data_IF_492481694788
#
_entry.id   IF_492481694788
#
_cell.length_a   1.000
_cell.length_b   1.000
_cell.length_c   1.000
_cell.angle_alpha   90.00
_cell.angle_beta   90.00
_cell.angle_gamma   90.00
#
_symmetry.space_group_name_H-M   'P 1'
#
loop_
_entity.id
_entity.type
_entity.pdbx_description
1 polymer ?
#
# COMPACT_ATOMS: atom_id res chain seq x y z
N UNK A 1 -8.80 1.92 -2.09
CA UNK A 1 -9.42 2.43 -1.28
C UNK A 1 -8.91 3.49 -0.72
N UNK A 2 -9.56 4.72 -0.15
CA UNK A 2 -9.19 5.58 -0.25
C UNK A 2 -10.04 6.58 0.77
N UNK A 3 -9.71 7.07 1.39
CA UNK A 3 -10.33 8.33 2.85
C UNK A 3 -9.73 9.57 2.43
N UNK A 4 -9.62 10.84 3.79
CA UNK A 4 -9.14 12.02 2.98
C UNK A 4 -7.72 12.44 3.00
N UNK A 5 -6.90 11.31 3.71
CA UNK A 5 -5.59 11.51 4.19
C UNK A 5 -4.73 10.15 3.52
N UNK A 6 -5.62 9.36 3.05
CA UNK A 6 -4.34 8.38 2.29
C UNK A 6 -5.50 7.43 1.22
N UNK A 7 -4.35 7.03 0.44
CA UNK A 7 -4.80 5.87 -0.42
C UNK A 7 -4.51 5.00 -0.10
N UNK A 8 -5.15 3.61 -0.17
CA UNK A 8 -4.67 2.24 0.50
C UNK A 8 -5.59 1.30 -0.35
N UNK A 9 -4.78 0.10 -0.21
CA UNK A 9 -4.56 -0.95 -0.83
C UNK A 9 -4.64 -2.32 0.52
N UNK A 10 -5.21 -3.01 0.14
CA UNK A 10 -5.46 -4.08 0.61
C UNK A 10 -5.39 -5.70 -0.06
N UNK A 11 -4.27 -6.03 0.78
CA UNK A 11 -3.50 -7.43 -0.16
C UNK A 11 -3.83 -8.74 1.40
N UNK A 12 -4.73 -9.68 0.42
CA UNK A 12 -4.60 -10.75 1.64
C UNK A 12 -4.07 -12.18 0.82
N UNK A 13 -3.34 -12.79 1.78
CA UNK A 13 -3.07 -13.37 1.39
C UNK A 13 -2.20 -14.44 3.09
N UNK A 14 -1.63 -15.84 2.63
CA UNK A 14 -0.99 -16.79 3.46
C UNK A 14 0.20 -16.76 3.34
N UNK A 15 1.18 -16.57 4.26
CA UNK A 15 1.78 -16.26 5.26
C UNK A 15 1.10 -14.75 5.30
N UNK A 16 1.03 -13.71 6.71
CA UNK A 16 1.06 -12.83 6.85
C UNK A 16 1.74 -11.86 5.91
N UNK A 17 3.37 -11.98 5.68
CA UNK A 17 4.31 -11.38 4.82
C UNK A 17 3.90 -11.65 3.87
N UNK A 18 3.26 -12.71 2.68
CA UNK A 18 3.13 -12.25 1.12
C UNK A 18 1.63 -11.38 1.46
N UNK A 19 0.74 -11.50 2.43
CA UNK A 19 -0.05 -10.27 2.37
C UNK A 19 0.32 -8.88 2.47
N UNK A 20 0.96 -8.80 3.36
CA UNK A 20 2.12 -7.26 3.10
C UNK A 20 3.01 -7.29 2.19
N UNK A 21 3.82 -8.07 1.47
CA UNK A 21 4.22 -8.01 0.08
C UNK A 21 3.07 -7.47 -0.97
N UNK A 22 2.11 -8.09 -1.51
CA UNK A 22 1.07 -7.29 -2.16
C UNK A 22 0.42 -6.39 -1.97
N UNK A 23 0.12 -6.02 -0.79
CA UNK A 23 -0.59 -4.79 -0.55
C UNK A 23 0.25 -3.88 -0.87
N UNK A 24 1.44 -3.77 -1.11
CA UNK A 24 2.25 -2.93 -1.52
C UNK A 24 3.06 -2.69 -2.40
N UNK A 25 3.09 -3.88 -3.10
CA UNK A 25 3.55 -4.16 -4.51
C UNK A 25 2.40 -3.31 -5.27
N UNK A 26 1.10 -3.76 -5.25
CA UNK A 26 -0.36 -3.46 -5.86
C UNK A 26 -0.34 -1.68 -5.61
N UNK A 27 0.15 -1.49 -4.39
CA UNK A 27 0.01 0.30 -3.98
C UNK A 27 1.57 1.03 -4.66
N UNK A 28 2.48 0.18 -4.87
CA UNK A 28 3.75 0.87 -6.05
C UNK A 28 2.79 0.98 -7.19
N UNK A 29 2.35 0.08 -7.85
CA UNK A 29 1.79 -0.55 -8.89
C UNK A 29 0.34 1.00 -9.14
N UNK A 30 -0.22 1.14 -7.81
CA UNK A 30 -1.03 2.31 -7.96
C UNK A 30 -0.19 3.93 -8.24
N UNK A 31 0.60 3.91 -7.81
CA UNK A 31 1.65 5.12 -7.32
C UNK A 31 2.29 5.69 -8.84
N UNK A 32 2.83 4.39 -9.18
CA UNK A 32 3.04 4.07 -10.86
C UNK A 32 2.63 4.33 -11.78
N UNK A 33 1.08 3.88 -11.99
CA UNK A 33 0.36 4.07 -12.91
C UNK A 33 -0.68 5.39 -13.24
N UNK A 34 -1.04 5.81 -11.96
CA UNK A 34 -2.18 6.81 -11.67
C UNK A 34 -1.29 7.97 -11.08
N UNK A 35 -0.06 8.09 -10.66
CA UNK A 35 0.28 9.40 -9.79
C UNK A 35 1.81 9.71 -10.75
N UNK A 36 1.89 8.46 -11.81
CA UNK A 36 3.39 8.70 -12.44
C UNK A 36 4.90 9.08 -11.36
N UNK A 37 5.02 8.51 -10.28
CA UNK A 37 6.12 7.56 -9.88
C UNK A 37 7.05 7.36 -10.47
N UNK A 38 8.25 7.03 -10.08
CA UNK A 38 9.29 5.96 -11.19
C UNK A 38 8.98 4.66 -9.71
N UNK A 39 8.78 3.67 -10.38
CA UNK A 39 8.53 2.43 -9.62
C UNK A 39 9.52 2.26 -8.02
N UNK A 40 11.27 2.31 -8.77
CA UNK A 40 12.04 2.12 -7.53
C UNK A 40 11.86 3.46 -6.56
N UNK A 41 11.80 4.51 -6.89
CA UNK A 41 11.55 5.71 -5.97
C UNK A 41 9.92 5.82 -5.49
N UNK A 42 9.30 5.26 -6.10
CA UNK A 42 7.64 4.80 -5.17
C UNK A 42 8.16 3.57 -3.71
N UNK A 43 9.09 2.63 -4.22
CA UNK A 43 9.47 1.63 -3.23
C UNK A 43 9.99 2.33 -2.33
N UNK A 44 11.07 3.12 -2.45
CA UNK A 44 11.60 3.59 -1.42
C UNK A 44 11.06 4.62 -0.52
N UNK A 45 9.94 5.43 -0.88
CA UNK A 45 9.27 6.47 -0.84
C UNK A 45 7.91 5.79 0.43
N UNK A 46 7.76 4.48 -0.10
CA UNK A 46 6.48 3.68 0.71
C UNK A 46 7.73 3.47 1.86
N UNK A 47 8.98 2.89 1.89
CA UNK A 47 9.88 2.78 2.85
C UNK A 47 10.31 3.31 4.19
N UNK A 48 9.78 4.71 3.47
CA UNK A 48 9.64 5.39 4.63
C UNK A 48 8.15 6.22 5.03
N UNK A 49 7.51 6.49 4.34
CA UNK A 49 5.68 6.71 4.21
C UNK A 49 4.93 6.17 4.77
N UNK A 50 4.80 4.91 4.07
CA UNK A 50 3.86 3.88 4.11
C UNK A 50 3.11 3.26 5.11
N UNK A 51 2.34 3.72 5.82
CA UNK A 51 1.36 3.25 7.19
C UNK A 51 1.02 2.08 6.67
N UNK A 52 1.23 0.81 7.35
CA UNK A 52 0.81 -0.69 7.83
C UNK A 52 0.07 -0.95 8.61
N UNK A 53 -1.20 -1.48 8.07
CA UNK A 53 -1.92 -1.89 9.40
C UNK A 53 -2.56 -3.87 9.19
N UNK A 54 -2.56 -4.16 10.16
CA UNK A 54 -2.89 -6.06 10.08
C UNK A 54 -3.92 -5.87 10.54
N UNK A 55 -4.85 -6.16 9.17
CA UNK A 55 -6.48 -5.68 9.38
C UNK A 55 -6.97 -6.76 10.03
N UNK A 56 -6.74 -8.59 10.08
CA UNK A 56 -7.07 -9.80 10.53
C UNK A 56 -5.74 -10.92 10.55
N UNK A 57 -5.78 -11.68 11.33
CA UNK A 57 -5.06 -12.35 11.57
C UNK A 57 -5.53 -13.81 11.48
N UNK A 58 -7.00 -14.47 11.57
CA UNK A 58 -7.49 -15.17 12.06
C UNK A 58 -8.94 -15.75 11.11
N UNK A 59 -8.38 -15.21 9.83
CA UNK A 59 -9.04 -15.61 8.98
C UNK A 59 -8.55 -16.78 8.07
N UNK A 60 -8.92 -17.87 6.93
CA UNK A 60 -8.04 -18.43 6.03
C UNK A 60 -7.28 -17.49 5.69
N UNK A 61 -7.10 -16.61 5.06
CA UNK A 61 -6.44 -15.48 4.55
C UNK A 61 -6.17 -14.22 5.63
N UNK A 62 -4.80 -13.92 5.82
CA UNK A 62 -4.63 -12.38 6.64
C UNK A 62 -4.43 -11.39 5.49
N UNK A 63 -5.35 -10.36 6.21
CA UNK A 63 -4.88 -9.34 5.27
C UNK A 63 -4.31 -8.52 5.93
N UNK A 64 -3.65 -7.44 5.03
CA UNK A 64 -2.96 -6.29 5.74
C UNK A 64 -3.34 -5.42 4.92
N UNK A 65 -3.52 -3.99 5.38
CA UNK A 65 -3.65 -2.67 4.26
C UNK A 65 -2.42 -2.05 4.52
N UNK A 66 -2.02 -1.76 3.29
CA UNK A 66 -0.85 -0.53 3.29
C UNK A 66 -1.57 0.77 2.62
N UNK A 67 -0.55 1.71 3.09
CA UNK A 67 -1.64 3.12 3.09
C UNK A 67 -0.17 4.00 2.94
N UNK A 68 -0.73 4.86 1.50
CA UNK A 68 0.41 6.30 1.51
C UNK A 68 -0.27 7.60 1.62
N UNK A 69 0.12 8.56 2.33
CA UNK A 69 -0.79 9.90 2.77
C UNK A 69 -0.67 10.26 1.46
N UNK A 70 -1.88 11.26 1.19
CA UNK A 70 -2.14 12.10 -0.25
C UNK A 70 -1.39 13.25 0.10
N UNK A 71 -0.98 13.80 0.88
CA UNK A 71 -0.41 14.93 0.99
C UNK A 71 1.30 14.96 -0.17
N UNK A 72 1.75 14.24 -0.24
CA UNK A 72 2.86 13.54 -0.99
C UNK A 72 2.62 12.86 -2.25
N UNK A 73 1.50 13.30 -2.94
CA UNK A 73 0.79 12.80 -3.94
C UNK A 73 1.10 14.27 -4.71
N UNK A 74 1.63 13.93 -6.03
CA UNK A 74 1.35 14.95 -7.18
C UNK A 74 0.28 15.99 -7.20
N UNK A 75 -0.34 17.32 -7.06
CA UNK A 75 -1.40 17.70 -6.74
C UNK A 75 -1.64 17.84 -8.63
N UNK A 76 -3.19 17.09 -8.88
CA UNK A 76 -4.08 17.12 -9.45
C UNK A 76 -4.75 18.19 -10.26
#
# INVERSE_FOLDING_TARGET
LEDDEYIMVAGSARPLIDAFRLAHVELIEWLEQEYGFDRLDAYLLLGQLAVSTVANVVDPQYTVVAKFPKKYLPRR
#
